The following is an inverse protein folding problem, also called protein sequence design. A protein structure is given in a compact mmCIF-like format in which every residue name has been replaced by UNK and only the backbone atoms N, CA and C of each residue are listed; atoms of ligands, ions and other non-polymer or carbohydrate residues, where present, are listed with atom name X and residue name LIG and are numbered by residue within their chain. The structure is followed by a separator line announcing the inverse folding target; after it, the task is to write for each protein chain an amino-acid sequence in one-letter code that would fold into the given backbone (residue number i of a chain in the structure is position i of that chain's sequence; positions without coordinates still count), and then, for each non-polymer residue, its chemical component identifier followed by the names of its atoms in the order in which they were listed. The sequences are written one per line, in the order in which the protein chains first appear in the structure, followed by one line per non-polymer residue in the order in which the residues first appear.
data_IF_846324205975
#
_entry.id   IF_846324205975
#
_cell.length_a   1.000
_cell.length_b   1.000
_cell.length_c   1.000
_cell.angle_alpha   90.00
_cell.angle_beta   90.00
_cell.angle_gamma   90.00
#
_symmetry.space_group_name_H-M   'P 1'
#
loop_
_entity.id
_entity.type
_entity.pdbx_description
1 polymer ?
#
# COMPACT_ATOMS: atom_id res chain seq x y z
N UNK A 1 -48.79 -26.79 -23.25
CA UNK A 1 -48.24 -25.70 -22.74
C UNK A 1 -47.16 -25.55 -22.47
N UNK A 2 -46.61 -26.91 -21.96
CA UNK A 2 -45.58 -26.79 -21.92
C UNK A 2 -44.41 -27.21 -22.99
N UNK A 3 -44.95 -27.50 -24.41
CA UNK A 3 -44.24 -28.04 -25.65
C UNK A 3 -44.12 -27.08 -26.78
N UNK A 4 -44.40 -25.53 -26.76
CA UNK A 4 -44.18 -24.90 -27.11
C UNK A 4 -42.81 -23.97 -26.89
N UNK A 5 -42.66 -23.43 -25.52
CA UNK A 5 -41.28 -22.97 -25.25
C UNK A 5 -39.80 -23.81 -25.89
N UNK A 6 -39.72 -25.00 -25.89
CA UNK A 6 -38.61 -26.01 -26.38
C UNK A 6 -38.61 -26.07 -28.17
N UNK A 7 -39.44 -25.86 -28.74
CA UNK A 7 -39.15 -25.36 -29.95
C UNK A 7 -38.39 -24.30 -30.37
N UNK A 8 -38.37 -23.40 -29.85
CA UNK A 8 -37.66 -22.11 -30.03
C UNK A 8 -36.12 -22.24 -29.57
N UNK A 9 -35.53 -23.14 -29.29
CA UNK A 9 -34.33 -23.41 -28.50
C UNK A 9 -33.86 -24.32 -28.96
N UNK A 10 -33.51 -25.16 -30.04
CA UNK A 10 -33.42 -25.91 -30.70
C UNK A 10 -32.86 -25.89 -32.05
N UNK A 11 -31.09 -25.78 -32.00
CA UNK A 11 -30.77 -26.42 -33.25
C UNK A 11 -30.21 -27.60 -32.89
N UNK A 12 -30.30 -28.73 -34.16
CA UNK A 12 -30.22 -30.03 -34.20
C UNK A 12 -28.58 -30.22 -34.10
N UNK A 13 -27.42 -30.29 -33.23
CA UNK A 13 -26.34 -31.26 -33.11
C UNK A 13 -25.60 -30.69 -32.12
N UNK A 14 -24.68 -31.91 -31.02
CA UNK A 14 -24.06 -32.38 -30.10
C UNK A 14 -23.18 -31.14 -30.14
N UNK A 15 -22.95 -30.51 -30.88
CA UNK A 15 -21.66 -29.85 -30.57
C UNK A 15 -21.78 -27.60 -30.63
N UNK A 16 -23.10 -27.07 -30.60
CA UNK A 16 -23.32 -26.09 -30.75
C UNK A 16 -24.01 -25.77 -29.67
N UNK A 17 -23.42 -24.63 -28.30
CA UNK A 17 -24.24 -24.53 -27.08
C UNK A 17 -25.25 -23.99 -27.78
N UNK A 18 -26.76 -23.63 -26.67
CA UNK A 18 -27.35 -22.70 -27.27
C UNK A 18 -27.25 -21.43 -26.93
N UNK A 19 -27.20 -20.97 -27.95
CA UNK A 19 -26.86 -19.49 -27.99
C UNK A 19 -28.65 -18.68 -27.85
N UNK A 20 -28.63 -18.09 -26.93
CA UNK A 20 -29.98 -17.26 -27.40
C UNK A 20 -29.91 -16.10 -28.19
N UNK A 21 -30.98 -16.17 -29.12
CA UNK A 21 -30.98 -15.87 -30.54
C UNK A 21 -31.22 -13.76 -30.20
N UNK A 22 -30.26 -13.66 -30.71
CA UNK A 22 -29.80 -12.19 -30.42
C UNK A 22 -31.24 -11.26 -29.63
N UNK A 23 -31.24 -10.55 -28.42
CA UNK A 23 -32.08 -9.65 -28.24
C UNK A 23 -33.18 -9.93 -27.54
N UNK A 24 -33.38 -11.53 -27.46
CA UNK A 24 -35.22 -11.44 -26.71
C UNK A 24 -35.58 -12.04 -25.46
N UNK A 25 -33.87 -12.35 -24.61
CA UNK A 25 -33.36 -12.93 -23.24
C UNK A 25 -32.62 -11.67 -22.92
N UNK A 26 -32.86 -11.26 -21.89
CA UNK A 26 -32.06 -10.94 -20.84
C UNK A 26 -30.23 -11.08 -20.92
N UNK A 27 -29.15 -10.58 -20.98
CA UNK A 27 -28.06 -10.84 -21.34
C UNK A 27 -27.22 -12.01 -20.21
N UNK A 28 -28.17 -11.59 -18.41
CA UNK A 28 -27.59 -12.88 -17.85
C UNK A 28 -27.82 -13.72 -17.46
N UNK A 29 -29.18 -14.37 -18.41
CA UNK A 29 -29.91 -15.08 -18.08
C UNK A 29 -28.80 -16.98 -18.75
N UNK A 30 -28.22 -17.41 -17.68
CA UNK A 30 -27.91 -18.71 -17.98
C UNK A 30 -28.36 -19.84 -17.85
N UNK A 31 -27.82 -20.02 -19.11
CA UNK A 31 -28.78 -21.99 -19.44
C UNK A 31 -27.39 -22.97 -19.36
N UNK A 32 -27.61 -23.68 -18.17
CA UNK A 32 -26.28 -24.86 -18.88
C UNK A 32 -27.57 -26.62 -18.28
N UNK A 33 -26.75 -27.24 -19.14
CA UNK A 33 -27.27 -28.38 -19.00
C UNK A 33 -26.31 -29.19 -18.24
N UNK A 34 -27.43 -30.20 -17.34
CA UNK A 34 -25.95 -30.91 -16.46
C UNK A 34 -26.37 -32.94 -16.91
N UNK A 35 -25.58 -33.22 -17.43
CA UNK A 35 -25.81 -34.48 -17.78
C UNK A 35 -25.59 -35.53 -16.67
N UNK A 36 -24.88 -35.50 -15.45
CA UNK A 36 -25.38 -36.17 -14.50
C UNK A 36 -26.59 -36.32 -13.86
N UNK A 37 -27.39 -35.02 -13.80
CA UNK A 37 -29.25 -35.29 -13.42
C UNK A 37 -29.93 -34.96 -14.08
N UNK A 38 -29.34 -35.11 -15.80
CA UNK A 38 -29.94 -34.98 -17.15
C UNK A 38 -31.54 -33.63 -17.20
N UNK A 39 -30.37 -32.53 -16.39
CA UNK A 39 -31.18 -31.68 -16.40
C UNK A 39 -31.12 -30.31 -17.25
N UNK A 40 -31.77 -29.55 -16.90
CA UNK A 40 -31.33 -27.89 -17.95
C UNK A 40 -31.88 -27.28 -16.62
N UNK A 41 -31.11 -26.67 -15.99
CA UNK A 41 -30.47 -24.97 -15.37
C UNK A 41 -30.65 -24.18 -15.95
N UNK A 42 -32.00 -23.31 -15.63
CA UNK A 42 -31.95 -21.84 -16.65
C UNK A 42 -31.89 -20.90 -15.27
N UNK A 43 -31.06 -20.29 -15.06
CA UNK A 43 -30.63 -18.95 -13.75
C UNK A 43 -31.08 -17.86 -14.12
N UNK A 44 -32.03 -17.12 -13.77
CA UNK A 44 -32.20 -15.71 -13.77
C UNK A 44 -31.70 -14.72 -12.18
N UNK A 45 -31.23 -15.55 -11.32
CA UNK A 45 -31.38 -15.18 -10.28
C UNK A 45 -30.39 -13.69 -10.34
N UNK A 46 -30.37 -12.43 -9.36
CA UNK A 46 -29.22 -12.25 -9.24
C UNK A 46 -27.88 -11.91 -8.30
N UNK A 47 -27.29 -11.48 -8.39
CA UNK A 47 -25.78 -11.72 -7.37
C UNK A 47 -24.85 -13.22 -8.11
N UNK A 48 -25.01 -13.66 -8.66
CA UNK A 48 -24.09 -14.39 -9.82
C UNK A 48 -22.31 -13.58 -10.48
N UNK A 49 -21.55 -14.36 -10.24
CA UNK A 49 -20.51 -13.84 -10.95
C UNK A 49 -20.54 -13.86 -12.47
N UNK A 50 -20.31 -13.19 -13.56
CA UNK A 50 -20.87 -12.88 -14.53
C UNK A 50 -19.15 -12.64 -15.70
N UNK A 51 -18.66 -13.55 -16.67
CA UNK A 51 -17.63 -12.66 -17.35
C UNK A 51 -17.50 -12.64 -18.20
N UNK A 52 -17.38 -11.46 -19.52
CA UNK A 52 -17.15 -11.35 -20.70
C UNK A 52 -16.40 -12.05 -21.51
N UNK A 53 -16.73 -12.91 -22.32
CA UNK A 53 -16.20 -13.47 -23.19
C UNK A 53 -16.56 -13.51 -24.58
N UNK A 54 -15.39 -13.57 -25.64
CA UNK A 54 -15.87 -13.70 -26.87
C UNK A 54 -15.67 -14.66 -27.61
N UNK A 55 -17.36 -14.61 -28.68
CA UNK A 55 -18.12 -15.63 -29.21
C UNK A 55 -17.31 -16.09 -30.51
N UNK A 56 -16.71 -17.19 -29.84
CA UNK A 56 -15.79 -18.42 -31.08
C UNK A 56 -16.83 -18.92 -32.05
N UNK A 57 -16.85 -18.65 -33.70
CA UNK A 57 -17.75 -19.77 -34.35
C UNK A 57 -17.02 -20.29 -35.12
N UNK A 58 -16.75 -21.53 -35.99
CA UNK A 58 -16.17 -22.30 -36.45
C UNK A 58 -14.69 -21.93 -36.36
N UNK A 59 -14.73 -22.11 -35.09
CA UNK A 59 -12.61 -21.49 -34.92
C UNK A 59 -11.99 -20.07 -35.11
N UNK A 60 -13.02 -19.72 -35.65
CA UNK A 60 -12.58 -17.92 -35.91
C UNK A 60 -13.36 -16.96 -34.69
N UNK A 61 -12.74 -15.76 -34.26
CA UNK A 61 -13.29 -15.01 -33.21
C UNK A 61 -14.62 -13.97 -34.17
N UNK A 62 -15.70 -13.91 -33.30
CA UNK A 62 -16.35 -12.93 -34.53
C UNK A 62 -16.36 -11.79 -34.58
N UNK A 63 -15.22 -10.75 -32.75
CA UNK A 63 -14.52 -9.80 -33.17
C UNK A 63 -13.37 -9.54 -34.11
N UNK A 64 -13.77 -8.80 -35.39
CA UNK A 64 -12.55 -8.62 -36.02
C UNK A 64 -11.45 -7.52 -35.81
N UNK A 65 -10.15 -7.10 -36.90
CA UNK A 65 -9.61 -6.00 -36.12
C UNK A 65 -10.64 -4.76 -36.44
N UNK A 66 -11.68 -4.48 -37.43
CA UNK A 66 -12.59 -3.15 -37.84
C UNK A 66 -13.24 -2.90 -36.47
N UNK A 67 -13.59 -3.76 -35.77
CA UNK A 67 -14.84 -3.80 -34.79
C UNK A 67 -13.41 -3.25 -33.42
N UNK A 68 -12.43 -3.45 -33.12
CA UNK A 68 -11.47 -2.80 -32.02
C UNK A 68 -10.78 -1.42 -32.98
N UNK A 69 -11.03 -1.02 -33.91
CA UNK A 69 -10.12 0.27 -34.84
C UNK A 69 -12.02 1.15 -34.48
N UNK A 70 -13.01 0.72 -34.77
CA UNK A 70 -14.34 1.29 -34.51
C UNK A 70 -14.50 1.58 -33.07
N UNK A 71 -14.01 0.90 -32.12
CA UNK A 71 -14.34 0.64 -30.44
C UNK A 71 -13.45 1.89 -29.84
N UNK A 72 -11.50 1.80 -30.31
CA UNK A 72 -10.71 2.97 -30.35
C UNK A 72 -11.02 4.22 -30.74
N UNK A 73 -12.17 4.10 -31.93
CA UNK A 73 -12.41 5.54 -32.92
C UNK A 73 -13.69 6.32 -31.76
N UNK A 74 -14.27 5.40 -30.69
CA UNK A 74 -15.63 5.71 -29.91
C UNK A 74 -16.88 6.05 -30.92
N UNK A 75 -16.51 4.99 -32.11
CA UNK A 75 -17.96 4.90 -32.61
C UNK A 75 -19.08 3.76 -32.37
N UNK A 76 -18.43 3.05 -31.83
CA UNK A 76 -19.15 2.15 -30.63
C UNK A 76 -18.60 1.91 -29.68
N UNK A 77 -19.92 1.32 -28.56
CA UNK A 77 -19.66 1.62 -27.55
C UNK A 77 -19.82 -0.21 -26.62
N UNK A 78 -19.47 -0.58 -25.41
CA UNK A 78 -19.39 -1.88 -25.37
C UNK A 78 -20.79 -2.43 -25.37
N UNK A 79 -22.10 -1.80 -24.91
CA UNK A 79 -23.27 -2.04 -25.23
C UNK A 79 -23.47 -2.79 -26.67
N UNK A 80 -22.69 -2.23 -27.39
CA UNK A 80 -23.25 -2.69 -28.73
C UNK A 80 -22.92 -3.52 -29.13
N UNK A 81 -21.43 -4.47 -28.86
CA UNK A 81 -20.45 -5.78 -29.10
C UNK A 81 -21.45 -6.85 -28.40
N UNK A 82 -22.39 -6.23 -27.26
CA UNK A 82 -23.50 -7.49 -26.60
C UNK A 82 -24.53 -7.59 -27.22
N UNK A 83 -25.36 -6.44 -28.02
CA UNK A 83 -26.18 -6.30 -28.75
C UNK A 83 -26.31 -7.64 -30.32
N UNK A 84 -25.10 -6.98 -30.48
CA UNK A 84 -24.76 -7.81 -32.20
C UNK A 84 -24.16 -8.90 -31.62
N UNK A 85 -23.85 -9.72 -30.57
CA UNK A 85 -23.35 -10.85 -30.18
C UNK A 85 -22.50 -11.12 -30.99
N UNK A 86 -21.39 -10.18 -30.30
CA UNK A 86 -19.92 -10.31 -30.46
C UNK A 86 -19.50 -11.04 -29.27
N UNK A 87 -20.03 -10.57 -27.97
CA UNK A 87 -18.94 -10.78 -26.88
C UNK A 87 -20.95 -11.49 -25.84
N UNK A 88 -20.67 -12.63 -24.60
CA UNK A 88 -21.26 -12.60 -24.09
C UNK A 88 -20.80 -13.07 -22.76
N UNK A 89 -21.91 -12.75 -21.83
CA UNK A 89 -21.36 -12.88 -20.48
C UNK A 89 -21.67 -14.26 -20.31
N UNK A 90 -20.94 -14.99 -19.58
CA UNK A 90 -20.79 -16.15 -19.04
C UNK A 90 -20.89 -16.24 -17.60
N UNK A 91 -21.77 -16.96 -17.03
CA UNK A 91 -21.72 -17.48 -15.44
C UNK A 91 -21.16 -18.93 -15.20
N UNK A 92 -20.19 -19.27 -14.15
CA UNK A 92 -19.42 -20.12 -13.46
C UNK A 92 -19.54 -21.12 -14.26
N UNK A 93 -21.33 -21.43 -14.29
CA UNK A 93 -22.01 -22.62 -14.53
C UNK A 93 -21.55 -23.32 -16.07
N UNK A 94 -22.27 -22.29 -16.31
CA UNK A 94 -21.67 -22.09 -18.26
C UNK A 94 -20.28 -22.67 -18.62
N UNK A 95 -19.21 -21.85 -17.71
CA UNK A 95 -18.09 -22.03 -18.43
C UNK A 95 -17.55 -23.11 -18.44
N UNK A 96 -17.94 -24.08 -17.44
CA UNK A 96 -17.42 -25.35 -16.89
C UNK A 96 -17.88 -26.20 -18.46
N UNK A 97 -18.92 -26.10 -19.46
CA UNK A 97 -19.26 -26.60 -20.43
C UNK A 97 -18.51 -26.25 -22.13
N UNK A 98 -18.16 -25.00 -21.84
CA UNK A 98 -17.18 -24.17 -22.74
C UNK A 98 -15.71 -24.59 -22.74
N UNK A 99 -15.21 -24.76 -24.02
CA UNK A 99 -13.51 -25.33 -23.96
C UNK A 99 -13.04 -23.71 -24.42
N UNK A 100 -12.98 -23.00 -23.43
CA UNK A 100 -12.68 -21.47 -23.09
C UNK A 100 -10.79 -21.75 -23.07
N UNK A 101 -10.40 -20.92 -23.91
CA UNK A 101 -9.42 -20.50 -24.47
C UNK A 101 -8.97 -19.26 -23.16
N UNK A 102 -8.60 -19.75 -21.93
CA UNK A 102 -8.03 -18.82 -20.70
C UNK A 102 -7.43 -17.67 -21.50
N UNK A 103 -7.67 -16.44 -21.34
CA UNK A 103 -7.15 -15.15 -21.55
C UNK A 103 -6.75 -14.66 -20.14
N UNK A 104 -5.35 -14.12 -20.03
CA UNK A 104 -4.95 -14.32 -19.03
C UNK A 104 -4.77 -12.73 -17.86
N UNK A 105 -4.50 -12.81 -16.38
CA UNK A 105 -4.13 -11.78 -15.78
C UNK A 105 -2.54 -11.10 -16.16
N UNK A 106 -2.43 -10.36 -15.81
CA UNK A 106 -1.20 -9.58 -15.90
C UNK A 106 0.53 -9.58 -14.87
N UNK A 107 1.81 -9.88 -15.40
CA UNK A 107 2.84 -10.73 -15.23
C UNK A 107 2.70 -11.38 -13.46
N UNK A 108 2.30 -12.74 -13.29
CA UNK A 108 2.47 -13.96 -12.22
C UNK A 108 3.17 -14.94 -13.20
N UNK A 109 3.25 -15.26 -14.66
CA UNK A 109 3.66 -16.18 -15.51
C UNK A 109 5.12 -16.79 -15.03
N UNK A 110 6.47 -15.35 -15.24
CA UNK A 110 7.85 -15.98 -14.35
C UNK A 110 7.92 -16.22 -12.86
N UNK A 111 6.83 -16.54 -12.39
CA UNK A 111 7.31 -16.46 -10.82
C UNK A 111 6.76 -18.24 -10.44
N UNK A 112 7.24 -19.21 -10.92
CA UNK A 112 6.25 -20.72 -10.85
C UNK A 112 5.71 -20.64 -9.33
N UNK A 113 5.91 -19.85 -8.40
CA UNK A 113 5.64 -19.97 -6.93
C UNK A 113 4.04 -19.25 -6.84
N UNK A 114 3.00 -19.31 -6.80
CA UNK A 114 1.57 -18.54 -6.48
C UNK A 114 1.66 -17.77 -5.54
N UNK A 115 2.51 -18.31 -4.42
CA UNK A 115 2.23 -17.84 -2.78
C UNK A 115 3.00 -16.26 -2.97
N UNK A 116 4.02 -15.95 -3.91
CA UNK A 116 4.54 -14.79 -4.09
C UNK A 116 3.47 -13.24 -4.31
N UNK A 117 2.58 -13.67 -5.59
CA UNK A 117 1.34 -12.81 -5.85
C UNK A 117 0.62 -12.72 -5.04
N UNK A 118 0.19 -13.89 -3.74
CA UNK A 118 -0.51 -12.86 -2.97
C UNK A 118 0.01 -12.34 -1.73
N UNK A 119 1.58 -12.79 -1.51
CA UNK A 119 2.13 -11.75 -0.60
C UNK A 119 2.45 -10.08 -1.32
N UNK A 120 2.69 -10.32 -2.28
CA UNK A 120 2.42 -8.83 -3.11
C UNK A 120 1.35 -7.75 -3.09
N UNK A 121 0.40 -8.80 -3.35
CA UNK A 121 -1.59 -7.95 -3.32
C UNK A 121 -1.24 -7.69 -1.90
N UNK A 122 -1.31 -8.52 -0.74
CA UNK A 122 -1.69 -7.93 0.50
C UNK A 122 -0.61 -6.77 0.72
N UNK A 123 1.09 -6.97 0.22
CA UNK A 123 1.99 -5.87 0.48
C UNK A 123 1.66 -4.37 -0.54
N UNK A 124 1.18 -4.72 -1.21
CA UNK A 124 0.66 -3.35 -1.90
C UNK A 124 -0.55 -2.75 -0.97
N UNK A 125 -1.42 -3.61 -0.46
CA UNK A 125 -2.16 -2.85 0.54
C UNK A 125 -1.73 -2.05 1.39
N UNK A 126 -0.07 -2.47 2.16
CA UNK A 126 0.53 -2.07 3.38
C UNK A 126 1.00 -1.38 2.99
N UNK A 127 1.77 -1.00 1.61
CA UNK A 127 3.03 -0.57 1.09
C UNK A 127 1.93 0.89 0.55
N UNK A 128 1.47 1.52 1.84
CA UNK A 128 0.94 2.86 1.02
C UNK A 128 0.00 2.60 -0.13
N UNK A 129 -1.01 2.57 0.14
CA UNK A 129 -2.33 2.89 -0.44
C UNK A 129 -2.72 4.23 -0.10
N UNK A 130 -1.25 5.03 -0.55
CA UNK A 130 -1.28 6.73 1.04
C UNK A 130 0.13 7.20 0.21
N UNK A 131 0.78 6.88 -0.88
CA UNK A 131 2.10 7.14 -0.90
C UNK A 131 1.42 8.77 -1.79
N UNK A 132 0.51 8.73 -2.61
CA UNK A 132 -0.16 10.12 -2.87
C UNK A 132 -2.01 9.74 -2.93
N UNK A 133 -2.17 10.66 -1.62
CA UNK A 133 -3.99 10.12 -1.50
C UNK A 133 -4.22 11.13 -2.34
N UNK A 134 -4.68 11.16 -3.32
CA UNK A 134 -5.78 12.03 -4.47
C UNK A 134 -4.95 13.66 -4.43
N UNK A 135 -6.12 14.52 -5.84
CA UNK A 135 -5.72 15.85 -5.30
C UNK A 135 -6.25 16.74 -4.16
N UNK A 136 -6.62 16.14 -2.98
CA UNK A 136 -7.37 16.56 -2.11
C UNK A 136 -6.38 16.47 -0.72
N UNK A 137 -5.30 16.29 -0.82
CA UNK A 137 -4.24 16.08 0.27
C UNK A 137 -4.39 17.77 1.63
N UNK A 138 -4.44 18.35 1.14
CA UNK A 138 -4.78 19.86 1.50
C UNK A 138 -5.75 19.83 2.04
N UNK A 139 -7.04 19.40 2.17
CA UNK A 139 -8.66 19.84 2.31
C UNK A 139 -8.81 18.87 4.21
N UNK A 140 -9.58 18.84 4.55
CA UNK A 140 -9.50 18.80 6.10
C UNK A 140 -9.17 17.31 6.69
N UNK A 141 -8.77 17.29 7.75
CA UNK A 141 -8.97 16.27 8.89
C UNK A 141 -9.64 15.24 8.69
N UNK A 142 -9.19 14.51 7.80
CA UNK A 142 -10.02 12.78 7.48
C UNK A 142 -10.12 11.50 8.18
N UNK A 143 -8.13 11.65 8.31
CA UNK A 143 -7.98 10.04 8.63
C UNK A 143 -6.78 10.46 9.85
N UNK A 144 -6.93 9.27 10.35
CA UNK A 144 -6.72 9.23 11.82
C UNK A 144 -4.95 8.89 11.69
N UNK A 145 -4.60 8.34 11.25
CA UNK A 145 -3.16 7.93 10.59
C UNK A 145 -3.14 8.26 8.77
N UNK A 146 -1.98 9.15 8.53
CA UNK A 146 -1.90 9.23 6.82
C UNK A 146 -0.13 9.22 6.82
N UNK A 147 0.55 8.23 5.98
CA UNK A 147 1.56 8.23 5.83
C UNK A 147 2.06 9.06 4.02
N UNK A 148 2.75 10.13 4.11
CA UNK A 148 3.05 10.68 2.62
C UNK A 148 4.37 10.44 2.92
N UNK A 149 4.81 10.10 1.29
CA UNK A 149 6.14 9.95 1.14
C UNK A 149 6.51 11.10 0.03
N UNK A 150 7.46 12.13 0.49
CA UNK A 150 8.01 13.14 0.05
C UNK A 150 9.00 13.05 -0.83
N UNK A 151 8.93 13.17 -2.16
CA UNK A 151 9.66 13.17 -3.29
C UNK A 151 10.38 14.15 -3.09
N UNK A 152 11.51 14.27 -2.25
CA UNK A 152 13.01 15.17 -2.73
C UNK A 152 14.08 14.77 -3.63
N UNK A 153 13.61 16.50 -4.39
CA UNK A 153 14.57 16.52 -5.52
C UNK A 153 16.04 16.82 -4.72
N UNK A 154 17.24 16.55 -5.02
CA UNK A 154 18.20 16.53 -4.72
C UNK A 154 18.76 18.11 -4.44
N UNK A 155 18.17 19.37 -5.23
CA UNK A 155 18.15 20.39 -4.92
C UNK A 155 17.94 21.20 -3.88
N UNK A 156 16.41 20.60 -3.43
CA UNK A 156 15.53 20.78 -2.57
C UNK A 156 15.99 20.49 -1.05
N UNK A 157 16.39 19.31 -1.31
CA UNK A 157 17.56 18.53 0.19
C UNK A 157 18.55 19.55 0.47
N UNK A 158 19.44 19.82 -0.09
CA UNK A 158 19.95 20.97 -0.14
C UNK A 158 19.83 22.08 0.47
N UNK A 159 18.69 22.71 0.41
CA UNK A 159 18.39 24.22 0.77
C UNK A 159 17.30 24.10 1.97
N UNK A 160 17.08 22.53 2.05
CA UNK A 160 16.84 22.51 3.68
C UNK A 160 18.14 21.71 4.87
N UNK A 161 19.63 21.80 4.19
CA UNK A 161 20.50 21.45 5.31
C UNK A 161 21.03 22.84 5.48
N UNK A 162 21.12 24.18 4.97
CA UNK A 162 21.30 24.98 5.93
C UNK A 162 20.11 24.86 6.78
N UNK A 163 20.97 24.99 7.87
CA UNK A 163 20.17 25.30 9.52
C UNK A 163 18.70 26.53 8.75
N UNK A 164 17.58 26.10 8.71
CA UNK A 164 16.55 26.82 9.21
C UNK A 164 17.01 27.77 10.23
N UNK A 165 17.12 29.41 9.38
CA UNK A 165 18.15 30.27 10.52
C UNK A 165 17.40 30.13 11.74
N UNK A 166 17.75 29.46 13.07
CA UNK A 166 17.35 30.17 14.44
C UNK A 166 17.13 31.31 13.53
N UNK A 167 15.74 31.90 13.94
CA UNK A 167 15.10 33.17 14.04
C UNK A 167 14.78 33.45 15.14
N UNK A 168 15.81 33.82 15.64
CA UNK A 168 16.31 34.18 17.04
C UNK A 168 14.78 35.07 16.95
N UNK A 169 14.57 34.50 18.27
CA UNK A 169 13.11 34.70 18.99
C UNK A 169 12.38 35.90 18.85
N UNK A 170 11.87 36.18 17.54
CA UNK A 170 11.81 37.60 16.94
C UNK A 170 10.47 37.93 17.90
N UNK A 171 10.86 38.64 19.34
CA UNK A 171 10.23 39.72 20.00
C UNK A 171 9.24 40.68 18.87
N UNK A 172 8.17 40.15 18.97
CA UNK A 172 6.79 40.76 18.61
C UNK A 172 6.62 41.47 19.81
N UNK A 173 6.71 42.59 19.69
CA UNK A 173 6.36 44.01 20.96
C UNK A 173 4.79 43.33 20.91
N UNK A 174 4.62 42.88 22.49
CA UNK A 174 3.08 42.85 23.09
C UNK A 174 3.09 43.19 24.70
N UNK A 175 3.41 44.15 25.36
CA UNK A 175 3.77 43.81 26.62
C UNK A 175 2.43 43.38 26.91
N UNK A 176 2.35 42.00 27.43
CA UNK A 176 1.01 41.36 28.41
C UNK A 176 2.20 40.43 29.49
N UNK A 177 1.64 41.06 30.59
CA UNK A 177 2.46 40.23 31.80
C UNK A 177 2.35 38.61 31.61
N UNK A 178 3.30 38.62 31.52
CA UNK A 178 4.31 36.78 31.26
C UNK A 178 4.13 36.17 32.81
N UNK A 179 3.23 35.71 33.26
CA UNK A 179 3.20 34.88 33.98
C UNK A 179 3.86 33.47 33.87
N UNK A 180 4.89 33.36 34.39
CA UNK A 180 5.74 31.81 33.88
C UNK A 180 5.51 30.61 33.58
N UNK A 181 4.96 30.63 32.23
CA UNK A 181 4.66 29.29 31.22
C UNK A 181 5.39 28.03 31.81
N UNK A 182 4.77 27.29 32.34
CA UNK A 182 5.65 25.96 32.87
C UNK A 182 5.54 25.57 31.94
N UNK A 183 6.56 24.44 31.42
CA UNK A 183 7.16 23.95 30.35
C UNK A 183 6.13 23.09 29.93
N UNK A 184 5.15 22.21 30.33
CA UNK A 184 4.16 21.51 30.14
C UNK A 184 2.82 22.64 29.10
N UNK A 185 2.62 23.79 29.22
CA UNK A 185 2.05 24.56 28.68
C UNK A 185 2.34 25.52 27.85
N UNK A 186 3.68 25.68 27.67
CA UNK A 186 4.55 26.02 26.57
C UNK A 186 3.93 26.11 24.93
N UNK A 187 3.33 25.38 24.74
CA UNK A 187 2.71 25.31 23.27
C UNK A 187 1.45 25.69 23.26
N UNK A 188 0.52 26.14 24.12
CA UNK A 188 -0.76 26.48 24.74
C UNK A 188 -1.07 28.18 24.02
N UNK A 189 -2.45 28.52 23.02
CA UNK A 189 -2.68 29.85 22.85
C UNK A 189 -3.00 30.36 24.10
N UNK A 190 -3.68 31.58 23.78
CA UNK A 190 -4.64 31.97 25.15
C UNK A 190 -6.13 31.50 25.20
N UNK A 191 -6.25 30.20 24.29
CA UNK A 191 -7.35 29.55 23.97
C UNK A 191 -7.28 28.22 24.79
N UNK A 192 -6.13 27.61 25.46
CA UNK A 192 -5.86 26.55 25.95
C UNK A 192 -5.75 25.37 24.84
N UNK A 193 -5.56 25.73 23.58
CA UNK A 193 -5.52 24.48 23.10
C UNK A 193 -3.36 24.54 22.24
N UNK A 194 -2.39 24.28 21.35
CA UNK A 194 -1.68 24.43 21.15
C UNK A 194 -1.80 24.62 19.66
N UNK A 195 -1.02 25.67 19.35
CA UNK A 195 -1.01 26.95 17.73
C UNK A 195 -0.17 26.06 16.97
N UNK A 196 -1.20 25.78 15.57
CA UNK A 196 -0.77 25.56 14.05
C UNK A 196 0.82 26.12 14.14
N UNK A 197 2.02 24.99 13.37
CA UNK A 197 3.36 25.37 13.50
C UNK A 197 4.32 24.61 14.67
N UNK A 198 3.36 24.67 15.84
CA UNK A 198 4.21 24.49 17.69
C UNK A 198 5.09 23.12 17.38
N UNK A 199 5.97 22.88 17.38
CA UNK A 199 6.96 21.68 17.99
C UNK A 199 6.94 21.48 18.90
N UNK A 200 5.96 19.83 19.42
CA UNK A 200 4.98 19.04 20.42
C UNK A 200 6.48 18.11 20.80
N UNK A 201 6.97 18.23 21.88
CA UNK A 201 7.68 16.92 22.78
C UNK A 201 7.09 16.03 23.51
N UNK A 202 7.57 15.32 24.05
CA UNK A 202 6.84 14.24 24.82
C UNK A 202 6.26 14.70 26.66
N UNK A 203 5.47 14.55 26.86
CA UNK A 203 4.43 14.92 28.00
C UNK A 203 4.03 16.35 27.90
N UNK A 204 4.27 17.03 27.03
CA UNK A 204 3.75 18.58 26.37
C UNK A 204 2.13 18.43 26.26
N UNK A 205 1.76 19.46 26.69
CA UNK A 205 -0.11 19.42 27.14
C UNK A 205 -0.47 20.11 24.85
N UNK A 206 -1.51 19.36 24.87
CA UNK A 206 -1.89 19.48 23.65
C UNK A 206 -3.07 20.33 23.80
N UNK A 207 -4.04 19.97 24.38
CA UNK A 207 -5.48 20.45 24.82
C UNK A 207 -5.58 20.84 26.74
N UNK A 208 -5.60 22.12 27.47
CA UNK A 208 -6.06 22.17 28.26
C UNK A 208 -7.25 21.80 28.42
N UNK A 209 -7.81 20.74 28.90
CA UNK A 209 -9.40 20.57 29.25
C UNK A 209 -9.33 20.23 31.09
N UNK A 210 -10.52 21.01 30.97
CA UNK A 210 -11.00 20.71 32.51
C UNK A 210 -12.46 20.12 32.34
N UNK A 211 -12.91 19.47 33.36
CA UNK A 211 -13.76 18.64 33.63
C UNK A 211 -14.56 18.82 35.08
N UNK A 212 -16.10 18.99 34.94
CA UNK A 212 -16.67 19.55 36.09
C UNK A 212 -16.43 18.22 37.14
N UNK A 213 -16.35 18.15 38.24
CA UNK A 213 -17.07 17.38 38.99
C UNK A 213 -18.32 17.16 39.51
N UNK A 214 -18.80 16.19 38.54
CA UNK A 214 -20.15 15.73 39.06
C UNK A 214 -20.41 14.49 40.16
N UNK A 215 -20.26 15.02 41.47
CA UNK A 215 -20.77 13.89 42.10
C UNK A 215 -21.98 13.45 41.77
N UNK A 216 -22.33 12.01 41.68
CA UNK A 216 -23.48 11.50 41.31
C UNK A 216 -24.80 11.80 42.21
N UNK A 217 -24.63 12.65 42.81
CA UNK A 217 -25.33 12.75 44.73
C UNK A 217 -26.07 14.39 44.88
N UNK A 218 -26.36 14.82 43.92
CA UNK A 218 -26.85 16.60 44.10
C UNK A 218 -28.15 16.23 43.33
N UNK A 219 -29.00 16.46 44.53
CA UNK A 219 -30.17 17.34 44.31
C UNK A 219 -30.16 18.88 44.03
N UNK A 220 -30.94 19.62 43.65
CA UNK A 220 -31.53 20.19 43.01
C UNK A 220 -31.00 21.67 44.15
N UNK A 221 -30.09 21.72 44.22
CA UNK A 221 -28.98 23.16 45.14
C UNK A 221 -28.50 23.91 44.11
N UNK A 222 -29.07 25.33 44.33
CA UNK A 222 -28.01 26.50 43.58
C UNK A 222 -26.98 26.66 44.31
N UNK A 223 -25.88 26.35 44.15
CA UNK A 223 -24.40 26.49 44.90
C UNK A 223 -23.63 26.66 43.52
N UNK A 224 -23.69 27.65 43.13
CA UNK A 224 -22.76 29.01 42.00
C UNK A 224 -21.48 28.90 41.58
N UNK A 225 -20.80 27.29 42.36
CA UNK A 225 -18.87 27.32 42.13
C UNK A 225 -19.22 25.86 41.91
N UNK A 226 -19.19 25.43 40.67
CA UNK A 226 -18.91 24.12 40.20
C UNK A 226 -16.97 24.02 40.38
N UNK A 227 -17.40 22.83 40.99
CA UNK A 227 -15.53 22.59 41.25
C UNK A 227 -15.30 21.98 39.58
N UNK A 228 -13.90 22.39 39.21
CA UNK A 228 -13.22 21.45 38.20
C UNK A 228 -11.83 20.44 38.41
N UNK A 229 -11.66 19.60 37.77
CA UNK A 229 -10.92 18.89 37.61
C UNK A 229 -10.25 19.09 35.86
N UNK A 230 -8.98 18.88 36.25
CA UNK A 230 -7.99 19.47 34.81
C UNK A 230 -8.08 17.79 34.47
N UNK A 231 -8.05 17.44 33.16
CA UNK A 231 -8.08 16.08 32.46
C UNK A 231 -6.85 16.74 31.08
N UNK A 232 -6.12 17.01 31.25
CA UNK A 232 -5.22 17.30 29.61
C UNK A 232 -5.24 16.47 28.99
N UNK A 233 -5.20 16.87 27.89
CA UNK A 233 -4.62 16.17 26.90
C UNK A 233 -3.18 15.83 26.47
N UNK A 234 -2.28 14.89 26.92
CA UNK A 234 -1.00 15.12 26.28
C UNK A 234 -0.30 13.81 25.05
N UNK A 235 0.66 14.91 24.71
CA UNK A 235 1.13 14.65 23.34
C UNK A 235 2.35 12.70 23.90
N UNK A 236 2.03 11.68 23.38
CA UNK A 236 3.04 10.52 23.74
C UNK A 236 3.42 10.14 22.74
N UNK A 237 4.59 10.59 22.69
CA UNK A 237 5.62 10.11 21.58
C UNK A 237 7.11 10.32 21.93
N UNK A 238 8.25 9.52 21.48
CA UNK A 238 9.22 9.17 21.99
C UNK A 238 10.49 10.56 21.00
N UNK A 239 9.68 11.20 19.56
CA UNK A 239 9.89 11.83 18.65
C UNK A 239 8.89 13.27 18.68
N UNK A 240 9.92 14.50 18.55
CA UNK A 240 8.87 16.00 18.50
C UNK A 240 7.86 15.48 16.95
N UNK A 241 6.79 15.92 17.48
CA UNK A 241 5.83 16.20 16.41
C UNK A 241 5.82 17.74 15.87
N UNK A 242 4.90 18.08 15.03
CA UNK A 242 4.59 19.62 14.64
C UNK A 242 3.43 19.39 14.59
N UNK A 243 2.48 20.45 14.93
CA UNK A 243 1.00 21.09 14.47
C UNK A 243 0.80 21.04 13.74
N UNK A 244 0.06 20.40 12.87
CA UNK A 244 -0.32 21.14 11.15
C UNK A 244 -1.14 21.85 11.08
N UNK A 245 -2.73 20.96 11.68
CA UNK A 245 -3.79 21.87 12.12
C UNK A 245 -4.54 21.56 12.81
N UNK A 246 -5.20 22.65 13.30
CA UNK A 246 -6.48 22.30 14.29
C UNK A 246 -7.71 22.95 13.90
N UNK A 247 -8.78 22.06 13.92
CA UNK A 247 -9.96 21.90 13.61
C UNK A 247 -10.99 22.08 14.76
N UNK A 248 -11.03 23.25 15.38
CA UNK A 248 -12.44 23.27 16.45
C UNK A 248 -14.25 23.28 15.20
N UNK A 249 -14.58 22.21 15.94
CA UNK A 249 -16.24 22.00 15.25
C UNK A 249 -17.10 21.75 16.33
N UNK A 250 -18.26 22.27 15.83
CA UNK A 250 -19.56 21.90 17.24
C UNK A 250 -20.40 21.13 15.97
N UNK A 251 -20.84 20.12 16.75
CA UNK A 251 -21.86 18.87 16.39
C UNK A 251 -23.52 19.76 16.87
N UNK A 252 -24.08 19.16 15.93
CA UNK A 252 -25.86 19.88 15.76
C UNK A 252 -26.17 19.79 17.69
N UNK A 253 -25.58 18.57 18.03
CA UNK A 253 -25.96 18.71 19.88
C UNK A 253 -25.16 19.04 20.65
N UNK A 254 -24.67 20.66 20.49
CA UNK A 254 -24.00 21.09 20.93
C UNK A 254 -22.59 21.10 21.32
N UNK A 255 -22.13 19.51 21.61
CA UNK A 255 -21.01 19.36 21.86
C UNK A 255 -19.21 19.58 21.14
N UNK A 256 -19.08 20.11 22.10
CA UNK A 256 -17.44 21.33 20.89
C UNK A 256 -16.51 19.85 20.47
N UNK A 257 -16.16 19.51 19.43
CA UNK A 257 -14.80 18.86 19.02
C UNK A 257 -13.78 19.57 18.78
N UNK A 258 -12.58 18.95 19.16
CA UNK A 258 -11.37 19.61 18.56
C UNK A 258 -10.33 18.54 18.41
N UNK A 259 -10.35 18.83 16.93
CA UNK A 259 -9.26 18.20 16.11
C UNK A 259 -7.95 18.44 15.96
N UNK A 260 -6.56 17.82 16.37
CA UNK A 260 -5.08 18.42 16.05
C UNK A 260 -4.37 17.26 15.04
N UNK A 261 -4.37 17.83 13.94
CA UNK A 261 -3.10 17.41 12.91
C UNK A 261 -1.90 17.10 13.34
N UNK A 262 -1.10 16.41 14.09
CA UNK A 262 -0.05 16.22 14.32
C UNK A 262 0.95 15.62 12.94
N UNK A 263 2.02 16.25 12.41
CA UNK A 263 3.12 15.75 11.45
C UNK A 263 4.43 15.99 12.38
N UNK A 264 4.82 14.39 11.67
CA UNK A 264 5.90 14.04 12.13
C UNK A 264 6.83 13.62 10.58
N UNK A 265 8.00 14.19 10.66
CA UNK A 265 9.16 13.63 9.08
C UNK A 265 10.06 12.51 9.92
N UNK A 266 9.71 11.49 9.21
CA UNK A 266 10.61 10.09 9.45
C UNK A 266 11.61 9.69 8.01
N UNK A 267 13.26 10.19 8.62
CA UNK A 267 13.76 9.50 7.69
C UNK A 267 13.98 7.91 7.82
N UNK A 268 14.25 7.28 6.63
CA UNK A 268 14.46 5.77 6.63
C UNK A 268 15.49 5.13 7.52
N UNK A 269 15.53 4.85 8.59
CA UNK A 269 16.60 4.34 9.22
C UNK A 269 16.60 2.25 9.25
N UNK A 270 17.72 2.46 10.45
CA UNK A 270 18.08 0.86 10.10
C UNK A 270 16.84 0.22 10.88
N UNK A 271 16.38 -1.17 10.21
CA UNK A 271 15.38 -1.57 10.82
C UNK A 271 14.35 -1.33 9.67
N UNK A 272 13.82 0.13 9.03
CA UNK A 272 12.55 0.39 8.58
C UNK A 272 11.99 -0.50 7.33
N UNK A 273 11.06 -1.37 7.22
CA UNK A 273 10.81 -2.51 6.46
C UNK A 273 10.30 -1.52 4.82
N UNK A 274 10.91 -2.31 3.88
CA UNK A 274 11.11 -2.37 2.52
C UNK A 274 10.24 -2.95 1.54
N UNK A 275 9.78 -2.92 0.63
CA UNK A 275 9.41 -3.99 -0.55
C UNK A 275 9.96 -3.34 -1.49
N UNK A 276 10.24 -4.39 -2.81
CA UNK A 276 10.60 -4.43 -3.77
C UNK A 276 9.15 -5.15 -4.47
N UNK A 277 8.49 -5.01 -5.96
CA UNK A 277 7.43 -5.50 -6.17
C UNK A 277 7.50 -7.07 -6.23
N UNK A 278 8.31 -7.80 -5.57
CA UNK A 278 8.82 -9.14 -5.67
C UNK A 278 9.02 -9.81 -3.95
N UNK A 279 9.30 -8.75 -3.25
CA UNK A 279 10.52 -9.51 -2.09
C UNK A 279 10.31 -8.12 -0.93
N UNK A 280 10.11 -8.79 0.51
CA UNK A 280 10.13 -7.76 1.36
C UNK A 280 12.06 -7.60 1.92
N UNK A 281 12.04 -6.61 2.47
CA UNK A 281 13.57 -6.33 2.79
C UNK A 281 13.09 -5.62 4.30
N UNK A 282 14.51 -5.57 5.23
CA UNK A 282 14.97 -4.73 6.16
C UNK A 282 15.64 -3.89 6.11
N UNK A 283 16.04 -2.80 6.07
CA UNK A 283 17.45 -2.05 6.16
C UNK A 283 18.45 -2.77 7.18
N UNK A 284 18.90 -3.60 6.63
CA UNK A 284 20.09 -3.90 7.85
C UNK A 284 21.37 -2.86 8.22
N UNK A 285 21.65 -1.70 7.22
CA UNK A 285 22.89 -1.17 7.22
C UNK A 285 22.30 0.38 6.29
N UNK A 286 23.16 1.14 6.86
CA UNK A 286 22.82 2.85 6.18
C UNK A 286 24.77 2.96 5.92
N UNK A 287 25.33 3.08 4.90
CA UNK A 287 26.36 3.62 4.47
C UNK A 287 26.57 4.85 3.49
N UNK A 288 27.64 5.28 3.76
CA UNK A 288 28.21 6.59 2.91
C UNK A 288 28.38 6.13 1.61
N UNK A 289 28.43 7.33 0.65
CA UNK A 289 28.52 7.10 -0.82
C UNK A 289 29.54 6.61 -1.42
N UNK A 290 30.34 7.38 -0.58
CA UNK A 290 31.95 7.43 -0.82
C UNK A 290 31.90 5.82 -1.14
N UNK A 291 31.94 4.70 -0.37
CA UNK A 291 31.68 3.51 0.00
C UNK A 291 31.22 2.25 -0.79
N UNK A 292 29.97 2.94 -1.56
CA UNK A 292 29.76 2.36 -2.48
C UNK A 292 30.36 1.98 -3.19
N UNK A 293 29.99 0.99 -4.57
CA UNK A 293 30.61 0.29 -5.21
C UNK A 293 30.23 1.20 -6.63
N UNK A 294 30.43 1.77 -7.60
CA UNK A 294 30.55 2.41 -8.68
C UNK A 294 30.55 2.40 -9.99
N UNK A 295 29.83 2.26 -11.17
CA UNK A 295 30.14 1.76 -12.38
C UNK A 295 31.43 2.57 -13.17
N UNK A 296 31.86 2.54 -14.48
CA UNK A 296 32.79 3.63 -15.21
C UNK A 296 32.09 4.86 -15.12
N UNK A 297 30.82 4.58 -15.83
CA UNK A 297 29.84 6.57 -15.90
C UNK A 297 29.87 6.98 -14.37
N UNK A 298 30.09 6.69 -13.56
CA UNK A 298 30.01 6.72 -11.94
C UNK A 298 28.72 7.07 -11.24
N UNK A 299 27.75 5.94 -11.81
CA UNK A 299 26.31 5.33 -11.50
C UNK A 299 26.74 4.26 -9.89
N UNK A 300 25.96 4.92 -8.75
CA UNK A 300 26.38 4.35 -7.72
C UNK A 300 24.94 3.47 -7.62
N UNK A 301 24.67 2.58 -7.08
CA UNK A 301 23.46 1.95 -6.34
C UNK A 301 22.67 2.45 -5.18
N UNK A 302 21.49 3.20 -5.30
CA UNK A 302 21.08 3.87 -4.47
C UNK A 302 20.74 3.05 -3.48
N UNK A 303 20.11 1.67 -3.78
CA UNK A 303 20.15 0.65 -2.61
C UNK A 303 20.73 -0.54 -2.91
N UNK A 304 21.14 -1.43 -2.17
CA UNK A 304 22.18 -2.50 -1.82
C UNK A 304 21.38 -3.45 -1.40
N UNK A 305 21.01 -4.44 -2.45
CA UNK A 305 20.48 -5.56 -2.29
C UNK A 305 21.29 -6.71 -2.14
N UNK A 306 21.85 -6.85 -1.07
CA UNK A 306 22.71 -8.69 -1.34
C UNK A 306 22.00 -9.53 -1.12
N UNK A 307 20.88 -9.35 -1.56
CA UNK A 307 19.92 -10.80 -1.93
C UNK A 307 20.12 -11.72 -3.07
N UNK A 308 21.53 -11.61 -3.34
CA UNK A 308 21.87 -12.96 -4.67
C UNK A 308 21.51 -14.56 -3.83
N UNK A 309 21.29 -14.74 -2.72
CA UNK A 309 21.48 -15.91 -1.87
C UNK A 309 19.56 -16.39 -1.88
N UNK A 310 18.95 -15.11 -2.17
CA UNK A 310 17.06 -15.72 -2.03
C UNK A 310 16.48 -15.90 -3.24
N UNK A 311 17.60 -15.23 -4.35
CA UNK A 311 16.66 -15.66 -5.73
C UNK A 311 16.30 -17.36 -6.12
N UNK A 312 17.41 -18.24 -6.24
CA UNK A 312 17.56 -19.50 -6.55
C UNK A 312 16.52 -20.38 -5.79
N UNK A 313 16.44 -20.21 -4.21
CA UNK A 313 15.28 -20.56 -3.58
C UNK A 313 13.92 -20.33 -3.81
N UNK A 314 13.82 -18.99 -3.94
CA UNK A 314 12.09 -18.38 -4.05
C UNK A 314 11.84 -18.13 -5.65
N UNK A 315 12.62 -18.35 -6.37
CA UNK A 315 12.36 -18.59 -7.78
C UNK A 315 11.90 -17.14 -8.57
N UNK A 316 12.58 -15.88 -7.61
CA UNK A 316 11.84 -14.58 -8.49
C UNK A 316 12.19 -13.74 -9.59
N UNK A 317 12.28 -15.14 -10.68
CA UNK A 317 12.88 -14.10 -11.99
C UNK A 317 12.37 -12.99 -12.87
N UNK A 318 10.62 -12.75 -12.19
CA UNK A 318 10.26 -11.47 -12.52
C UNK A 318 11.34 -10.16 -11.64
N UNK A 319 12.10 -10.24 -10.80
CA UNK A 319 12.52 -9.25 -10.35
C UNK A 319 14.09 -8.92 -11.40
N UNK A 320 14.60 -9.69 -11.77
CA UNK A 320 15.50 -9.77 -13.06
C UNK A 320 15.02 -9.02 -14.30
N UNK A 321 13.96 -9.81 -14.54
CA UNK A 321 13.75 -9.38 -15.85
C UNK A 321 12.79 -7.85 -15.90
N UNK A 322 12.47 -7.39 -14.84
CA UNK A 322 12.17 -6.09 -14.05
C UNK A 322 13.21 -5.06 -14.18
N UNK A 323 14.42 -5.31 -13.83
CA UNK A 323 15.60 -4.66 -13.75
C UNK A 323 16.17 -4.03 -15.19
N UNK A 324 16.02 -5.41 -15.85
CA UNK A 324 16.35 -5.46 -17.21
C UNK A 324 15.78 -4.74 -18.45
N UNK A 325 14.18 -4.40 -18.05
CA UNK A 325 13.41 -3.91 -18.82
C UNK A 325 13.55 -2.49 -18.20
N UNK A 326 13.38 -1.97 -16.91
CA UNK A 326 13.88 -0.82 -16.80
C UNK A 326 14.90 -0.53 -16.77
N UNK A 327 15.77 -0.82 -16.94
CA UNK A 327 17.55 -0.49 -17.31
C UNK A 327 17.16 0.20 -18.92
N UNK A 328 16.62 -0.80 -20.05
CA UNK A 328 16.38 -0.24 -21.34
C UNK A 328 15.22 0.74 -21.23
N UNK A 329 14.75 0.74 -20.56
CA UNK A 329 13.22 1.97 -20.34
C UNK A 329 14.10 2.76 -20.35
N UNK A 330 14.84 3.27 -19.56
CA UNK A 330 15.62 4.88 -19.04
C UNK A 330 16.51 4.75 -20.37
N UNK A 331 17.24 4.23 -20.90
CA UNK A 331 17.73 4.21 -22.10
C UNK A 331 17.46 4.49 -23.25
N UNK A 332 16.08 4.04 -23.53
CA UNK A 332 15.69 4.22 -25.13
C UNK A 332 14.34 5.85 -24.75
N UNK A 333 13.84 5.94 -23.11
CA UNK A 333 13.92 6.76 -22.85
C UNK A 333 12.05 6.76 -22.90
N UNK A 334 11.80 5.47 -23.35
CA UNK A 334 10.40 4.95 -23.34
C UNK A 334 10.11 3.22 -22.56
N UNK A 335 8.77 3.74 -21.90
CA UNK A 335 8.09 2.93 -21.05
C UNK A 335 7.96 1.43 -21.46
N UNK A 336 8.32 0.21 -21.10
CA UNK A 336 8.85 -1.35 -21.37
C UNK A 336 7.14 -1.92 -21.02
N UNK A 337 6.74 -2.96 -21.84
CA UNK A 337 5.87 -3.08 -21.09
C UNK A 337 6.21 -4.69 -20.19
N UNK A 338 5.64 -4.85 -19.20
CA UNK A 338 5.70 -5.85 -18.44
C UNK A 338 3.75 -6.29 -17.96
N UNK A 339 3.14 -6.48 -19.01
CA UNK A 339 2.04 -7.49 -19.03
C UNK A 339 1.88 -8.87 -18.89
N UNK A 340 1.41 -9.90 -18.23
CA UNK A 340 1.69 -10.84 -18.50
C UNK A 340 1.73 -11.68 -19.87
N UNK A 341 2.17 -12.84 -19.93
CA UNK A 341 1.86 -13.75 -20.89
C UNK A 341 2.00 -12.79 -22.24
N UNK A 342 2.75 -11.79 -22.49
CA UNK A 342 3.19 -10.83 -22.89
C UNK A 342 4.16 -9.86 -22.42
N UNK A 343 4.24 -8.62 -23.47
CA UNK A 343 5.36 -7.73 -23.13
C UNK A 343 6.75 -7.86 -23.72
N UNK A 344 7.58 -7.15 -23.24
CA UNK A 344 8.90 -7.29 -24.07
C UNK A 344 10.05 -8.14 -23.76
N UNK A 345 10.12 -9.13 -25.08
CA UNK A 345 10.74 -10.21 -24.74
C UNK A 345 12.65 -9.75 -24.04
N UNK A 346 13.18 -11.20 -23.37
CA UNK A 346 14.23 -10.53 -22.58
C UNK A 346 15.25 -10.20 -23.85
N UNK A 347 15.15 -11.12 -25.03
CA UNK A 347 16.03 -10.61 -26.03
C UNK A 347 15.89 -9.45 -26.65
N UNK A 348 14.58 -8.94 -26.63
CA UNK A 348 14.30 -7.65 -27.39
C UNK A 348 15.20 -6.72 -26.48
N UNK A 349 15.03 -6.74 -25.20
CA UNK A 349 15.46 -5.53 -24.31
C UNK A 349 17.27 -6.15 -23.93
N UNK A 350 17.51 -6.60 -24.13
CA UNK A 350 19.21 -7.39 -24.08
C UNK A 350 19.78 -6.15 -25.76
N UNK A 351 18.57 -6.53 -27.20
CA UNK A 351 19.12 -5.98 -28.36
C UNK A 351 19.32 -4.54 -27.53
N UNK A 352 18.31 -3.86 -27.33
CA UNK A 352 18.65 -2.24 -26.64
C UNK A 352 19.19 -1.99 -26.08
N UNK A 353 19.58 -2.82 -24.87
CA UNK A 353 20.70 -2.42 -24.09
C UNK A 353 22.46 -2.69 -24.68
N UNK A 354 22.65 -3.55 -25.79
CA UNK A 354 23.79 -3.63 -26.50
C UNK A 354 24.21 -1.78 -27.40
N UNK A 355 22.93 -2.28 -27.83
CA UNK A 355 22.71 -0.50 -28.59
C UNK A 355 23.48 0.42 -28.41
N UNK A 356 23.00 0.50 -26.83
CA UNK A 356 23.70 1.56 -25.94
C UNK A 356 24.98 1.15 -25.60
N UNK A 357 25.58 0.46 -25.65
CA UNK A 357 26.58 0.40 -25.57
C UNK A 357 26.98 -1.05 -23.80
N UNK A 358 25.79 -1.10 -23.38
CA UNK A 358 25.67 -2.14 -22.02
C UNK A 358 25.79 -3.88 -22.89
N UNK A 359 25.70 -4.03 -21.65
CA UNK A 359 25.75 -5.91 -21.74
C UNK A 359 24.43 -6.20 -21.78
N UNK A 360 24.21 -6.90 -23.01
CA UNK A 360 23.03 -7.27 -23.16
C UNK A 360 22.20 -8.41 -21.67
N UNK A 361 22.86 -8.76 -20.80
CA UNK A 361 22.52 -9.53 -20.24
C UNK A 361 22.17 -8.30 -18.52
N UNK A 362 22.29 -7.28 -18.63
CA UNK A 362 22.22 -5.73 -17.58
C UNK A 362 23.77 -6.17 -16.79
N UNK A 363 24.65 -6.96 -16.86
CA UNK A 363 25.63 -7.06 -15.92
C UNK A 363 26.53 -5.83 -15.71
N UNK A 364 26.98 -5.19 -15.35
CA UNK A 364 27.88 -4.35 -14.95
C UNK A 364 29.10 -4.92 -14.26
N UNK A 365 30.21 -3.94 -14.93
CA UNK A 365 31.64 -3.93 -14.12
C UNK A 365 31.57 -2.94 -13.17
N UNK A 366 31.65 -3.09 -11.82
CA UNK A 366 31.75 -1.63 -10.76
C UNK A 366 32.93 -2.09 -9.69
N UNK A 367 33.62 -1.29 -9.43
CA UNK A 367 34.62 -0.68 -8.97
C UNK A 367 34.20 -0.42 -7.18
N UNK A 368 35.23 -1.59 -6.48
CA UNK A 368 34.72 -1.54 -4.93
C UNK A 368 35.08 0.57 -4.73
N UNK A 369 34.29 1.02 -3.94
CA UNK A 369 34.37 2.27 -3.33
C UNK A 369 35.42 2.04 -2.12
N UNK A 370 35.70 1.05 -1.45
CA UNK A 370 36.57 1.00 -0.34
C UNK A 370 38.10 0.74 -0.35
N UNK A 371 38.29 -0.68 -1.81
CA UNK A 371 39.29 -0.51 -2.06
C UNK A 371 39.80 0.08 -3.17
N UNK A 372 39.18 0.46 -3.79
CA UNK A 372 39.61 1.51 -5.59
C UNK A 372 39.76 0.14 -6.41
N UNK A 373 39.05 -0.84 -6.23
CA UNK A 373 40.03 -2.40 -6.99
C UNK A 373 38.67 -2.13 -7.96
N UNK A 374 38.59 -3.23 -8.78
CA UNK A 374 37.75 -3.62 -9.91
C UNK A 374 37.00 -4.63 -9.27
N UNK A 375 36.05 -5.22 -9.08
CA UNK A 375 35.00 -5.99 -8.33
C UNK A 375 35.38 -7.57 -9.22
N UNK A 376 35.72 -9.06 -8.83
CA UNK A 376 36.32 -9.63 -9.53
C UNK A 376 34.69 -10.49 -10.62
N UNK A 377 33.78 -10.09 -10.04
CA UNK A 377 32.27 -10.88 -10.79
C UNK A 377 31.68 -9.65 -11.00
N UNK A 378 31.00 -9.87 -12.39
CA UNK A 378 29.98 -9.50 -12.61
C UNK A 378 28.77 -8.49 -11.47
N UNK A 379 28.28 -7.51 -11.45
CA UNK A 379 26.88 -7.27 -10.97
C UNK A 379 25.99 -6.73 -11.85
N UNK A 380 24.76 -7.36 -11.33
CA UNK A 380 23.28 -6.99 -11.46
C UNK A 380 23.19 -5.71 -11.50
N UNK A 381 23.00 -4.83 -12.57
CA UNK A 381 22.59 -3.55 -11.72
C UNK A 381 21.80 -2.37 -12.49
N UNK A 382 20.99 -1.66 -12.03
CA UNK A 382 19.55 -1.01 -12.64
C UNK A 382 18.55 -0.46 -11.65
N UNK A 383 17.64 0.03 -12.21
CA UNK A 383 16.89 0.77 -11.98
C UNK A 383 15.48 -0.43 -11.37
N UNK A 384 15.04 -0.63 -9.80
CA UNK A 384 14.16 -1.51 -9.43
C UNK A 384 13.40 -0.40 -8.45
N UNK A 385 11.87 -0.35 -8.59
CA UNK A 385 10.74 0.01 -8.24
C UNK A 385 10.50 -0.58 -6.51
N UNK A 386 11.27 0.23 -5.87
CA UNK A 386 10.61 -0.24 -4.51
C UNK A 386 10.05 0.46 -3.75
N UNK A 387 9.38 0.21 -2.68
CA UNK A 387 8.32 0.83 -1.93
C UNK A 387 8.30 0.76 -0.40
N UNK A 388 8.20 1.90 0.37
CA UNK A 388 8.48 1.56 2.58
C UNK A 388 7.11 1.29 2.31
N UNK A 389 6.83 0.41 2.97
CA UNK A 389 6.03 -0.26 4.10
C UNK A 389 5.81 0.81 5.51
N UNK A 390 4.38 0.43 5.73
CA UNK A 390 4.17 1.24 6.44
C UNK A 390 5.16 0.70 8.01
N UNK A 391 5.06 -0.43 8.14
CA UNK A 391 5.89 -0.92 9.25
C UNK A 391 7.29 -0.28 9.89
N UNK A 392 7.24 0.94 10.55
CA UNK A 392 8.68 1.38 11.08
C UNK A 392 9.27 0.97 12.23
N UNK A 393 10.65 0.83 12.85
CA UNK A 393 11.38 0.67 13.66
C UNK A 393 9.95 1.68 14.88
N UNK A 394 10.17 2.77 14.23
CA UNK A 394 10.06 4.23 15.65
C UNK A 394 8.47 3.77 16.40
N UNK A 395 7.54 2.95 15.27
CA UNK A 395 6.57 2.47 15.54
C UNK A 395 6.34 1.40 16.70
N UNK A 396 7.55 0.43 16.58
CA UNK A 396 7.37 -0.73 16.75
C UNK A 396 8.02 -0.63 18.27
N UNK A 397 9.24 0.21 18.44
CA UNK A 397 9.96 0.13 19.94
C UNK A 397 9.08 0.23 20.97
N UNK A 398 8.99 -0.51 22.10
CA UNK A 398 8.87 -0.84 23.13
C UNK A 398 9.53 -1.19 24.55
N UNK A 399 9.46 -0.65 25.58
CA UNK A 399 10.55 -0.84 26.23
C UNK A 399 9.67 -0.86 28.02
N UNK A 400 9.84 -1.54 28.90
CA UNK A 400 9.23 -1.14 30.12
C UNK A 400 9.77 -1.82 31.56
N UNK A 401 10.31 -0.82 32.53
CA UNK A 401 11.05 -0.91 33.26
C UNK A 401 10.38 -1.72 34.86
N UNK A 402 8.98 -1.04 34.63
CA UNK A 402 8.41 -1.42 35.63
C UNK A 402 7.34 -1.67 35.42
N UNK A 403 6.51 -2.84 36.29
CA UNK A 403 4.81 -2.40 36.53
C UNK A 403 4.59 -2.36 37.31
N UNK A 404 3.21 -1.07 37.26
CA UNK A 404 2.07 -0.99 38.05
C UNK A 404 0.66 -1.90 38.29
N UNK A 405 0.61 -2.91 38.98
CA UNK A 405 -0.38 -3.89 39.02
C UNK A 405 -2.09 -3.35 38.94
N UNK A 406 -2.44 -3.24 37.30
CA UNK A 406 -3.73 -3.08 37.10
C UNK A 406 -4.27 -4.66 36.29
N UNK A 407 -5.39 -4.37 36.25
CA UNK A 407 -6.35 -5.65 35.95
C UNK A 407 -6.76 -5.64 34.95
N UNK A 408 -6.23 -5.46 33.32
CA UNK A 408 -6.59 -5.50 32.69
C UNK A 408 -5.66 -5.17 31.43
N UNK A 409 -5.64 -5.84 30.88
CA UNK A 409 -4.92 -6.54 28.87
C UNK A 409 -4.47 -5.52 28.19
N UNK A 410 -4.64 -4.18 28.55
CA UNK A 410 -4.24 -3.01 27.17
C UNK A 410 -3.17 -2.23 27.81
N UNK A 411 -2.65 -2.45 26.50
CA UNK A 411 -1.76 -1.62 25.89
C UNK A 411 -1.19 -0.11 26.70
N UNK A 412 -1.22 -0.38 28.31
CA UNK A 412 -0.29 0.82 28.82
C UNK A 412 0.91 0.32 28.93
N UNK A 413 1.94 0.85 28.76
CA UNK A 413 3.38 0.47 28.37
C UNK A 413 3.97 0.16 27.70
N UNK A 414 3.15 -1.14 26.66
CA UNK A 414 4.05 -2.01 26.10
C UNK A 414 4.97 -3.06 26.62
N UNK A 415 4.26 -3.68 27.57
CA UNK A 415 4.73 -5.10 28.34
C UNK A 415 4.97 -6.36 27.47
N UNK A 416 6.14 -6.69 27.81
CA UNK A 416 6.36 -8.18 26.70
C UNK A 416 5.14 -9.16 27.63
N UNK A 417 4.63 -10.05 27.03
CA UNK A 417 3.90 -10.99 27.50
C UNK A 417 4.69 -12.19 26.92
N UNK A 418 4.96 -13.00 28.68
CA UNK A 418 5.37 -14.38 28.80
C UNK A 418 3.87 -15.28 28.66
N UNK A 419 3.98 -15.82 27.45
CA UNK A 419 2.98 -16.79 27.09
C UNK A 419 3.41 -18.27 27.76
N UNK A 420 2.47 -19.29 27.05
CA UNK A 420 2.54 -20.69 27.41
C UNK A 420 3.61 -21.39 27.49
N UNK A 421 3.94 -20.85 25.79
CA UNK A 421 4.77 -21.53 25.58
C UNK A 421 5.89 -21.22 25.81
N UNK A 422 6.21 -19.92 26.07
CA UNK A 422 8.10 -19.59 26.64
C UNK A 422 7.55 -20.01 28.03
N UNK A 423 6.64 -20.02 28.71
CA UNK A 423 6.95 -20.82 30.17
C UNK A 423 6.97 -22.14 30.07
N UNK A 424 6.84 -22.76 28.94
CA UNK A 424 7.43 -24.27 28.93
C UNK A 424 8.57 -24.04 28.26
N UNK A 425 9.19 -23.40 27.26
CA UNK A 425 10.80 -23.20 27.42
C UNK A 425 11.52 -23.26 28.85
N UNK A 426 11.53 -22.45 29.73
CA UNK A 426 11.76 -22.05 30.76
C UNK A 426 11.80 -23.11 31.74
N UNK A 427 10.93 -24.29 31.76
CA UNK A 427 10.63 -25.14 32.31
C UNK A 427 11.07 -26.13 31.78
N UNK A 428 11.81 -26.28 30.24
CA UNK A 428 12.25 -27.43 29.64
C UNK A 428 13.87 -26.91 30.01
N UNK A 429 14.64 -25.95 30.63
CA UNK A 429 15.63 -25.30 30.90
C UNK A 429 16.14 -25.51 32.59
N UNK A 430 14.76 -25.93 33.02
CA UNK A 430 14.77 -26.29 34.29
C UNK A 430 14.82 -25.43 35.20
N UNK A 431 15.17 -23.92 35.07
CA UNK A 431 15.44 -22.64 35.76
C UNK A 431 14.28 -22.10 36.57
N UNK A 432 14.13 -22.85 37.60
CA UNK A 432 12.80 -23.22 38.64
C UNK A 432 13.16 -21.75 39.38
N UNK A 433 14.30 -20.79 39.40
CA UNK A 433 14.41 -19.80 40.11
C UNK A 433 14.04 -18.58 39.40
N UNK A 434 13.96 -18.41 38.12
CA UNK A 434 13.73 -17.32 37.31
C UNK A 434 11.97 -17.64 37.08
N UNK A 435 10.99 -18.78 36.80
CA UNK A 435 10.19 -18.84 37.31
C UNK A 435 9.08 -18.66 38.48
N UNK A 436 9.77 -18.79 39.74
CA UNK A 436 9.40 -18.34 41.03
C UNK A 436 9.43 -17.00 41.22
#
# INVERSE_FOLDING_TARGET
PASRLLSAVAPASPASSPTPPCGRLHQFVSVHSHAAHKAVHVASDGGRLCRPYIIVEAGRPLVARRHLDELASGLRDWEDFLHEGLIEYLDVNEEKRLRVCAGIIPIPASQPEARRNTYQLVRHGQAGHEALWSYNQNEPIRDTVQYLLAAVSPDEALRRRQPVHRQADGAHGGHQHRTAQTWPTKVLEADGVAYVGARVSDRQVLVNKEMPIVSATMSAAVNSNVEYKSVPQDYKGMEPAYVEKVMVAKHEDNHGLVKLQLRQTRRPEIGDKFSSRHERLVCGLIVDQADMPFSRDGSRPGYHNEIRTGYPSRMTVGKLLELLGSKAAVLDGAFKDGTAFGGDGAEQLGAILREHGFNSLGKDVLTSGVTGETMEAYVYSGPIYYQKLKHMVLDKIHARARRSLRLRVELADGAVRLGEMERDCLIGYGASMLLG
#
